data_IF_408278320613
#
_entry.id   IF_408278320613
#
_cell.length_a   1.000
_cell.length_b   1.000
_cell.length_c   1.000
_cell.angle_alpha   90.00
_cell.angle_beta   90.00
_cell.angle_gamma   90.00
#
_symmetry.space_group_name_H-M   'P 1'
#
loop_
_entity.id
_entity.type
_entity.pdbx_description
1 polymer ?
#
# COMPACT_ATOMS: atom_id res chain seq x y z
N UNK A 1 -31.26 11.85 79.40
CA UNK A 1 -30.95 12.79 78.48
C UNK A 1 -29.76 12.65 78.23
N UNK A 2 -29.24 12.32 76.83
CA UNK A 2 -27.88 11.69 76.56
C UNK A 2 -28.12 12.19 75.53
N UNK A 3 -27.32 13.44 74.95
CA UNK A 3 -26.61 14.34 73.88
C UNK A 3 -25.41 13.75 73.43
N UNK A 4 -25.88 12.78 72.35
CA UNK A 4 -25.37 12.69 70.93
C UNK A 4 -24.24 13.84 69.76
N UNK A 5 -22.61 13.73 70.44
CA UNK A 5 -21.62 14.87 69.42
C UNK A 5 -21.54 13.67 68.51
N UNK A 6 -22.00 14.53 67.12
CA UNK A 6 -21.76 14.04 65.67
C UNK A 6 -20.49 14.92 65.89
N UNK A 7 -19.03 13.74 65.58
CA UNK A 7 -17.44 13.96 64.71
C UNK A 7 -17.93 14.21 63.43
N UNK A 8 -17.75 16.12 62.62
CA UNK A 8 -17.73 15.98 61.38
C UNK A 8 -16.11 15.44 61.35
N UNK A 9 -16.08 14.08 59.94
CA UNK A 9 -14.52 13.74 59.60
C UNK A 9 -14.60 14.92 58.08
N UNK A 10 -13.42 15.27 58.35
CA UNK A 10 -12.88 16.40 57.05
C UNK A 10 -12.30 15.32 55.97
N UNK A 11 -13.15 14.91 54.97
CA UNK A 11 -12.70 14.04 53.82
C UNK A 11 -11.61 14.78 53.18
N UNK A 12 -10.32 14.54 52.91
CA UNK A 12 -9.58 15.09 52.23
C UNK A 12 -9.22 14.62 50.72
N UNK A 13 -9.96 15.43 49.53
CA UNK A 13 -9.49 15.45 48.25
C UNK A 13 -8.57 15.62 47.94
N UNK A 14 -8.44 13.67 47.36
CA UNK A 14 -6.67 13.54 47.07
C UNK A 14 -7.23 13.98 44.82
N UNK A 15 -6.89 15.09 44.78
CA UNK A 15 -6.84 15.79 43.17
C UNK A 15 -5.82 14.55 42.60
N UNK A 16 -6.13 13.81 42.09
CA UNK A 16 -5.21 12.60 41.33
C UNK A 16 -4.82 13.90 39.97
N UNK A 17 -4.03 14.39 40.05
CA UNK A 17 -3.43 15.17 38.62
C UNK A 17 -2.72 13.93 37.16
N UNK A 18 -3.81 13.82 36.65
CA UNK A 18 -3.57 12.55 35.54
C UNK A 18 -2.61 13.52 34.10
N UNK A 19 -1.07 13.39 34.52
CA UNK A 19 -0.36 13.85 33.53
C UNK A 19 -0.50 13.08 32.13
N UNK A 20 -1.59 13.22 31.33
CA UNK A 20 -1.23 12.95 29.93
C UNK A 20 -0.37 13.38 29.35
N UNK A 21 0.76 12.20 29.23
CA UNK A 21 2.29 11.96 28.28
C UNK A 21 1.53 12.68 27.02
N UNK A 22 1.96 13.65 26.01
CA UNK A 22 1.57 13.83 25.01
C UNK A 22 2.93 13.30 24.38
N UNK A 23 3.03 12.12 24.30
CA UNK A 23 3.86 11.01 23.22
C UNK A 23 3.31 11.20 22.10
N UNK A 24 3.99 12.02 20.92
CA UNK A 24 3.78 12.07 19.43
C UNK A 24 3.88 10.41 19.29
N UNK A 25 3.52 10.14 18.00
CA UNK A 25 4.04 8.75 17.40
C UNK A 25 5.56 8.23 17.66
N UNK A 26 5.81 7.10 17.67
CA UNK A 26 7.24 7.14 17.80
C UNK A 26 7.93 6.89 16.09
N UNK A 27 8.95 7.07 15.57
CA UNK A 27 9.28 6.57 14.18
C UNK A 27 9.21 5.62 14.04
N UNK A 28 8.99 4.62 14.68
CA UNK A 28 8.46 2.90 14.33
C UNK A 28 7.01 3.11 13.86
N UNK A 29 6.01 3.47 14.38
CA UNK A 29 5.03 3.37 14.42
C UNK A 29 4.61 4.59 12.89
N UNK A 30 5.16 5.26 12.75
CA UNK A 30 5.10 6.20 11.60
C UNK A 30 5.53 5.06 10.56
N UNK A 31 6.42 4.97 10.52
CA UNK A 31 7.09 3.62 9.03
C UNK A 31 6.43 2.46 9.13
N UNK A 32 5.25 2.44 9.85
CA UNK A 32 4.18 0.94 9.92
C UNK A 32 3.35 1.38 9.21
N UNK A 33 2.71 2.97 9.58
CA UNK A 33 1.59 3.39 8.80
C UNK A 33 1.36 3.25 7.37
N UNK A 34 0.59 3.30 6.40
CA UNK A 34 0.14 3.66 5.39
C UNK A 34 0.89 5.43 5.01
N UNK A 35 1.24 6.21 5.72
CA UNK A 35 1.65 7.40 6.03
C UNK A 35 2.98 7.13 5.66
N UNK A 36 3.27 6.39 6.43
CA UNK A 36 5.22 5.95 6.61
C UNK A 36 5.63 5.71 5.14
N UNK A 37 4.94 4.32 4.70
CA UNK A 37 4.99 3.90 3.07
C UNK A 37 5.08 4.69 1.93
N UNK A 38 3.86 5.72 1.81
CA UNK A 38 3.55 7.04 1.34
C UNK A 38 5.09 7.98 0.98
N UNK A 39 5.74 8.35 2.11
CA UNK A 39 6.35 9.35 2.44
C UNK A 39 7.81 8.64 1.70
N UNK A 40 8.23 7.30 1.62
CA UNK A 40 8.76 6.84 1.51
C UNK A 40 8.91 6.49 0.28
N UNK A 41 8.01 6.03 -0.77
CA UNK A 41 7.94 4.92 -1.71
C UNK A 41 6.85 6.02 -3.04
N UNK A 42 5.99 6.77 -2.79
CA UNK A 42 4.93 7.66 -3.38
C UNK A 42 5.99 8.46 -4.44
N UNK A 43 7.30 9.06 -4.58
CA UNK A 43 7.59 9.91 -5.49
C UNK A 43 8.55 8.72 -6.53
N UNK A 44 9.15 7.59 -5.86
CA UNK A 44 9.42 6.62 -6.62
C UNK A 44 8.52 5.81 -7.54
N UNK A 45 7.38 5.61 -7.30
CA UNK A 45 6.32 5.17 -8.21
C UNK A 45 5.91 6.18 -9.16
N UNK A 46 5.68 7.48 -8.74
CA UNK A 46 5.05 8.69 -10.07
C UNK A 46 5.97 8.78 -10.58
N UNK A 47 7.05 8.92 -10.23
CA UNK A 47 8.05 8.98 -11.07
C UNK A 47 8.24 8.18 -12.41
N UNK A 48 8.46 6.64 -11.60
CA UNK A 48 8.41 5.52 -12.54
C UNK A 48 6.91 4.83 -14.12
N UNK A 49 5.99 5.91 -13.48
CA UNK A 49 4.79 6.18 -13.82
C UNK A 49 4.92 6.49 -15.22
N UNK A 50 5.32 7.98 -14.74
CA UNK A 50 5.11 9.06 -15.84
C UNK A 50 6.05 8.39 -17.09
N UNK A 51 7.82 7.95 -16.30
CA UNK A 51 8.13 7.48 -17.70
C UNK A 51 7.68 6.25 -18.29
N UNK A 52 7.10 5.08 -17.95
CA UNK A 52 6.19 4.20 -18.99
C UNK A 52 5.30 4.93 -19.21
N UNK A 53 4.30 5.92 -18.89
CA UNK A 53 3.83 6.53 -19.89
C UNK A 53 3.78 6.97 -20.92
N UNK A 54 5.75 7.99 -20.49
CA UNK A 54 6.03 9.20 -21.82
C UNK A 54 6.37 7.96 -22.42
N UNK A 55 7.11 7.12 -22.23
CA UNK A 55 7.65 6.03 -22.99
C UNK A 55 7.04 5.73 -24.92
N UNK A 56 8.23 6.47 -25.78
CA UNK A 56 7.37 6.85 -26.59
C UNK A 56 7.83 5.76 -27.62
N UNK A 57 7.64 4.10 -27.24
CA UNK A 57 7.57 2.77 -28.41
C UNK A 57 6.39 2.37 -28.53
N UNK A 58 5.58 2.91 -29.85
CA UNK A 58 4.65 2.30 -29.86
C UNK A 58 4.44 0.43 -30.37
N UNK A 59 5.59 0.06 -30.46
CA UNK A 59 5.47 -1.63 -31.30
C UNK A 59 4.57 -2.38 -29.97
N UNK A 60 4.60 -1.76 -28.66
CA UNK A 60 3.83 -3.22 -27.83
C UNK A 60 3.75 -2.29 -26.63
N UNK A 61 2.42 -2.49 -26.18
CA UNK A 61 2.34 -1.97 -24.34
C UNK A 61 2.83 -2.88 -23.55
N UNK A 62 3.24 -3.90 -23.59
CA UNK A 62 3.86 -5.05 -23.04
C UNK A 62 4.92 -4.73 -22.00
N UNK A 63 5.61 -3.37 -22.72
CA UNK A 63 6.76 -2.86 -21.88
C UNK A 63 6.38 -1.26 -21.08
N UNK A 64 5.42 -0.95 -20.59
CA UNK A 64 4.50 0.13 -20.31
C UNK A 64 3.92 -0.09 -18.95
N UNK A 65 4.46 -1.45 -18.03
CA UNK A 65 4.28 -1.78 -16.80
C UNK A 65 5.25 -1.57 -15.90
N UNK A 66 4.72 -1.04 -14.44
CA UNK A 66 5.04 -0.78 -13.23
C UNK A 66 5.05 -2.36 -12.38
N UNK A 67 6.17 -3.35 -11.77
CA UNK A 67 5.55 -3.98 -10.98
C UNK A 67 6.18 -3.64 -9.80
N UNK A 68 5.84 -3.53 -8.53
CA UNK A 68 6.50 -3.57 -7.36
C UNK A 68 5.92 -4.31 -6.20
N UNK A 69 6.98 -5.28 -5.68
CA UNK A 69 7.19 -6.31 -5.13
C UNK A 69 7.83 -6.03 -3.62
N UNK A 70 6.70 -6.85 -2.67
CA UNK A 70 7.16 -7.00 -1.47
C UNK A 70 8.36 -7.51 -1.36
N UNK A 71 9.46 -7.56 -0.28
CA UNK A 71 10.26 -8.57 -0.18
C UNK A 71 10.20 -9.16 1.08
N UNK A 72 10.15 -10.93 1.29
CA UNK A 72 9.79 -11.64 2.02
C UNK A 72 8.51 -12.37 1.78
N UNK A 73 7.53 -11.38 1.29
CA UNK A 73 6.24 -12.37 1.22
C UNK A 73 6.49 -12.57 -0.20
N UNK A 74 5.93 -14.53 -0.30
CA UNK A 74 6.25 -15.24 -1.61
C UNK A 74 5.25 -14.75 -2.31
N UNK A 75 4.63 -13.94 -2.47
CA UNK A 75 3.50 -13.83 -3.69
C UNK A 75 3.02 -12.15 -3.34
N UNK A 76 3.74 -11.17 -2.68
CA UNK A 76 3.39 -9.54 -2.81
C UNK A 76 4.02 -9.18 -4.03
N UNK A 77 2.79 -8.79 -4.76
CA UNK A 77 3.47 -7.91 -5.71
C UNK A 77 1.98 -6.87 -6.39
N UNK A 78 2.07 -5.74 -6.46
CA UNK A 78 1.14 -5.64 -7.77
C UNK A 78 1.98 -5.08 -8.98
N UNK A 79 1.19 -5.26 -10.24
CA UNK A 79 2.30 -4.81 -11.20
C UNK A 79 0.66 -3.69 -11.84
N UNK A 80 0.80 -2.96 -12.60
CA UNK A 80 -0.06 -2.06 -13.61
C UNK A 80 0.78 -1.71 -14.47
N UNK A 81 0.10 -1.60 -15.97
CA UNK A 81 0.04 -1.49 -17.43
C UNK A 81 -1.43 -0.07 -18.22
N UNK A 82 -0.28 0.80 -18.52
CA UNK A 82 -1.08 1.56 -19.11
C UNK A 82 -1.35 0.50 -20.89
N UNK A 83 -2.75 0.48 -21.08
CA UNK A 83 -3.16 0.00 -22.59
C UNK A 83 -4.04 1.04 -23.26
N UNK A 84 -4.84 0.92 -24.26
CA UNK A 84 -5.61 1.21 -25.23
C UNK A 84 -5.53 2.60 -25.50
N UNK A 85 -4.18 2.91 -26.14
CA UNK A 85 -3.51 3.90 -26.29
C UNK A 85 -3.42 4.88 -25.19
N UNK A 86 -3.00 4.91 -23.68
CA UNK A 86 -2.67 5.01 -22.97
C UNK A 86 -4.37 5.38 -21.84
N UNK A 87 -5.36 5.58 -22.33
CA UNK A 87 -6.40 5.79 -21.84
C UNK A 87 -7.13 4.83 -20.65
N UNK A 88 -6.16 3.93 -20.74
CA UNK A 88 -6.72 3.27 -19.53
C UNK A 88 -5.35 2.23 -18.59
N UNK A 89 -5.80 1.98 -17.23
CA UNK A 89 -4.70 1.37 -16.63
C UNK A 89 -5.52 0.25 -16.25
N UNK A 90 -4.85 -1.52 -16.61
CA UNK A 90 -5.01 -2.20 -15.92
C UNK A 90 -3.87 -2.55 -14.84
N UNK A 91 -4.46 -2.89 -13.46
CA UNK A 91 -3.40 -3.30 -12.57
C UNK A 91 -3.74 -5.35 -12.11
N UNK A 92 -3.00 -5.49 -12.10
CA UNK A 92 -2.83 -7.18 -11.40
C UNK A 92 -2.45 -6.81 -9.88
N UNK A 93 -2.80 -7.95 -8.87
CA UNK A 93 -2.55 -8.16 -7.24
C UNK A 93 -2.62 -9.90 -7.39
N UNK A 94 -0.99 -10.13 -6.88
CA UNK A 94 -0.79 -11.81 -6.71
C UNK A 94 -2.12 -12.63 -6.21
N UNK A 95 -2.61 -13.00 -7.14
CA UNK A 95 -3.74 -14.17 -6.15
C UNK A 95 -2.86 -15.43 -5.79
N UNK A 96 -1.23 -15.90 -5.59
CA UNK A 96 -0.70 -16.78 -6.12
C UNK A 96 -0.92 -17.90 -6.90
N UNK A 97 -1.72 -17.73 -8.08
CA UNK A 97 -2.29 -18.33 -9.25
C UNK A 97 -0.78 -18.71 -10.16
N UNK A 98 -0.27 -18.14 -10.09
CA UNK A 98 1.44 -18.74 -10.98
C UNK A 98 1.94 -18.97 -10.16
N UNK A 99 1.90 -19.98 -8.99
CA UNK A 99 2.69 -20.34 -8.19
C UNK A 99 2.85 -21.53 -8.42
N UNK A 100 3.94 -22.16 -8.64
CA UNK A 100 4.14 -23.85 -8.90
C UNK A 100 4.60 -23.91 -10.16
N UNK A 101 4.43 -25.12 -10.65
CA UNK A 101 5.09 -25.70 -11.74
C UNK A 101 3.92 -25.62 -12.69
N UNK A 102 4.26 -25.34 -14.30
CA UNK A 102 2.41 -25.53 -15.01
C UNK A 102 2.18 -27.04 -15.20
N UNK A 103 0.85 -27.09 -15.09
CA UNK A 103 0.00 -28.28 -14.33
C UNK A 103 0.27 -28.82 -13.57
N UNK A 104 0.92 -28.37 -12.40
CA UNK A 104 0.57 -28.76 -11.14
C UNK A 104 -0.46 -28.25 -10.32
N UNK A 105 -0.85 -28.87 -9.31
CA UNK A 105 -2.37 -28.50 -8.40
C UNK A 105 -1.24 -27.00 -7.97
N UNK A 106 -2.20 -25.94 -7.58
CA UNK A 106 -2.15 -24.84 -6.70
C UNK A 106 -1.95 -24.95 -5.31
N UNK A 107 -0.84 -24.49 -5.15
CA UNK A 107 -0.35 -24.88 -3.38
C UNK A 107 -0.48 -23.72 -2.39
N UNK A 108 -0.49 -22.33 -3.17
CA UNK A 108 -0.62 -21.25 -2.46
C UNK A 108 -2.02 -20.60 -2.87
N UNK A 109 -2.34 -19.88 -2.07
CA UNK A 109 -3.41 -18.94 -2.16
C UNK A 109 -3.12 -17.91 -1.00
N UNK A 110 -3.72 -16.49 -1.32
CA UNK A 110 -3.89 -15.61 -0.44
C UNK A 110 -4.81 -15.68 0.90
N UNK A 111 -4.41 -15.27 2.11
CA UNK A 111 -4.94 -15.27 2.80
C UNK A 111 -6.43 -14.10 2.74
N UNK A 112 -7.51 -14.72 3.77
CA UNK A 112 -8.81 -13.79 3.23
C UNK A 112 -8.48 -12.35 3.41
N UNK A 113 -8.07 -11.84 4.68
CA UNK A 113 -7.55 -10.55 4.80
C UNK A 113 -6.74 -9.59 3.48
N UNK A 114 -6.00 -10.50 2.69
CA UNK A 114 -5.46 -9.73 1.52
C UNK A 114 -6.51 -9.83 0.74
N UNK A 115 -7.49 -10.74 0.58
CA UNK A 115 -8.50 -10.80 -0.67
C UNK A 115 -9.79 -9.53 -0.17
N UNK A 116 -9.77 -9.34 0.84
CA UNK A 116 -10.81 -8.68 1.63
C UNK A 116 -10.28 -7.04 1.30
N UNK A 117 -9.10 -7.09 1.78
CA UNK A 117 -8.52 -5.67 1.34
C UNK A 117 -8.55 -5.44 -0.15
N UNK A 118 -7.65 -6.01 -0.69
CA UNK A 118 -7.70 -5.67 -2.31
C UNK A 118 -9.31 -5.95 -2.62
N UNK A 119 -10.52 -6.44 -1.83
CA UNK A 119 -11.60 -6.38 -2.83
C UNK A 119 -12.06 -4.84 -2.56
N UNK A 120 -12.00 -4.24 -1.47
CA UNK A 120 -11.92 -3.12 -0.79
C UNK A 120 -11.68 -1.87 -2.09
N UNK A 121 -10.58 -1.86 -2.70
CA UNK A 121 -9.87 -1.47 -3.55
C UNK A 121 -10.66 -1.62 -4.75
N UNK A 122 -11.24 -2.30 -5.26
CA UNK A 122 -11.93 -2.32 -6.22
C UNK A 122 -11.63 -3.40 -7.36
N UNK A 123 -10.32 -4.34 -6.69
CA UNK A 123 -9.99 -5.47 -7.32
C UNK A 123 -10.79 -6.21 -7.60
N UNK A 124 -11.28 -7.21 -8.93
CA UNK A 124 -11.72 -8.69 -8.83
C UNK A 124 -10.75 -9.73 -8.42
N UNK A 125 -11.68 -10.26 -7.59
CA UNK A 125 -10.54 -11.26 -6.56
C UNK A 125 -10.98 -13.27 -6.78
N UNK A 126 -12.03 -13.19 -8.16
CA UNK A 126 -12.09 -14.44 -8.56
C UNK A 126 -10.37 -14.68 -8.99
N UNK A 127 -9.64 -15.61 -8.26
CA UNK A 127 -8.39 -15.89 -8.95
C UNK A 127 -9.15 -17.77 -9.32
N UNK A 128 -9.96 -17.97 -10.13
CA UNK A 128 -10.03 -19.24 -10.56
C UNK A 128 -9.45 -19.32 -12.21
N UNK A 129 -9.01 -17.79 -12.69
CA UNK A 129 -8.05 -17.65 -14.03
C UNK A 129 -6.63 -17.17 -14.22
N UNK A 130 -6.58 -16.74 -12.62
CA UNK A 130 -5.26 -15.93 -12.58
C UNK A 130 -5.20 -15.21 -11.61
N UNK A 131 -4.23 -13.95 -11.37
CA UNK A 131 -4.22 -12.58 -10.64
C UNK A 131 -5.73 -11.98 -10.32
N UNK A 132 -5.40 -11.21 -9.16
CA UNK A 132 -6.72 -10.48 -8.73
C UNK A 132 -6.27 -9.11 -9.83
N UNK A 133 -7.29 -8.46 -10.36
CA UNK A 133 -7.37 -7.42 -11.01
C UNK A 133 -8.37 -6.70 -11.46
N UNK A 134 -7.93 -5.78 -11.64
CA UNK A 134 -9.22 -4.39 -11.89
C UNK A 134 -8.05 -3.21 -13.39
N UNK A 135 -9.22 -3.37 -14.02
CA UNK A 135 -9.30 -2.51 -15.31
C UNK A 135 -10.21 -1.22 -15.61
N UNK A 136 -9.34 -0.16 -15.36
CA UNK A 136 -10.20 1.36 -15.49
C UNK A 136 -9.95 2.21 -16.44
N UNK A 137 -10.24 3.25 -16.49
CA UNK A 137 -10.32 4.41 -17.15
C UNK A 137 -9.38 5.40 -16.77
N UNK A 138 -8.13 6.33 -17.51
CA UNK A 138 -7.22 7.64 -16.94
C UNK A 138 -7.62 8.33 -17.65
N UNK A 139 -7.30 9.83 -17.04
CA UNK A 139 -7.47 11.09 -17.83
C UNK A 139 -6.10 10.95 -18.58
N UNK A 140 -6.10 11.99 -19.57
CA UNK A 140 -4.68 12.23 -20.18
C UNK A 140 -4.39 14.03 -19.94
N UNK A 141 -3.03 14.35 -19.13
CA UNK A 141 -2.42 12.92 -18.67
C UNK A 141 -2.83 12.47 -17.00
N UNK A 142 -2.77 11.48 -17.10
CA UNK A 142 -3.74 10.97 -14.96
C UNK A 142 -2.79 11.41 -14.74
N UNK A 143 -3.59 11.33 -13.44
CA UNK A 143 -3.33 11.91 -12.13
C UNK A 143 -2.31 10.47 -11.24
N UNK A 144 -1.11 10.50 -11.89
CA UNK A 144 0.53 9.87 -11.27
C UNK A 144 0.19 9.30 -9.79
N UNK A 145 -0.02 10.55 -8.90
CA UNK A 145 -0.36 10.95 -7.28
C UNK A 145 -1.50 9.73 -7.35
N UNK A 146 -2.78 9.91 -7.79
CA UNK A 146 -3.80 9.25 -6.90
C UNK A 146 -3.35 7.25 -7.68
N UNK A 147 -2.45 7.44 -8.76
CA UNK A 147 -2.48 6.01 -9.02
C UNK A 147 -1.20 5.58 -8.11
N UNK A 148 -0.50 5.95 -7.61
CA UNK A 148 0.54 5.81 -6.91
C UNK A 148 0.51 5.06 -5.74
N UNK A 149 -0.70 6.09 -4.66
CA UNK A 149 -1.34 6.22 -3.87
C UNK A 149 -2.18 4.66 -3.89
N UNK A 150 -2.85 4.53 -5.14
CA UNK A 150 -3.79 3.10 -5.19
C UNK A 150 -2.44 1.56 -5.46
N UNK A 151 -1.61 1.61 -5.75
CA UNK A 151 -0.52 0.77 -5.64
C UNK A 151 -0.09 0.73 -4.63
N UNK A 152 0.33 1.54 -3.53
CA UNK A 152 1.05 1.64 -2.25
C UNK A 152 -0.12 1.15 -1.43
N UNK A 153 -1.33 1.42 -1.80
CA UNK A 153 -2.70 1.03 -0.62
C UNK A 153 -2.64 -0.42 -0.64
N UNK A 154 -2.85 -1.01 -2.24
CA UNK A 154 -2.65 -2.27 -2.79
C UNK A 154 -1.74 -3.15 -1.71
N UNK A 155 0.27 -2.47 -1.71
CA UNK A 155 0.69 -3.12 -1.42
C UNK A 155 0.63 -3.47 0.31
N UNK A 156 0.18 -1.84 0.56
CA UNK A 156 0.08 -1.98 2.24
C UNK A 156 -0.79 -2.78 2.57
N UNK A 157 -2.06 -2.65 2.39
CA UNK A 157 -3.52 -3.19 2.78
C UNK A 157 -3.49 -4.69 2.83
N UNK A 158 -2.90 -5.09 1.21
CA UNK A 158 -2.99 -6.74 0.35
C UNK A 158 -1.75 -7.50 1.29
N UNK A 159 -0.51 -6.54 1.38
CA UNK A 159 0.51 -7.53 1.64
C UNK A 159 1.48 -7.17 2.52
N UNK A 160 0.75 -5.99 3.56
CA UNK A 160 1.73 -5.78 4.45
C UNK A 160 2.88 -5.07 4.15
N UNK A 161 3.16 -4.21 2.99
CA UNK A 161 4.17 -3.43 3.41
C UNK A 161 4.03 -2.39 4.35
N UNK A 162 6.10 -2.29 4.36
CA UNK A 162 5.79 -0.90 4.89
C UNK A 162 6.98 -0.03 4.65
N UNK A 163 6.97 1.40 5.39
CA UNK A 163 7.96 2.33 4.73
C UNK A 163 9.12 2.01 5.39
N UNK A 164 9.62 0.74 6.59
CA UNK A 164 10.91 1.03 6.92
C UNK A 164 11.19 -1.01 5.80
N UNK A 165 10.64 -1.26 4.48
CA UNK A 165 10.93 -2.47 3.56
C UNK A 165 11.58 -2.11 2.85
N UNK A 166 12.52 -2.80 2.52
CA UNK A 166 13.17 -2.15 0.72
C UNK A 166 12.00 -3.13 -0.61
N UNK A 167 11.30 -1.27 -0.73
CA UNK A 167 10.37 -2.98 -2.22
C UNK A 167 11.73 -2.84 -3.14
N UNK A 168 11.06 -3.64 -4.41
CA UNK A 168 11.86 -3.96 -5.39
C UNK A 168 10.51 -3.32 -6.57
N UNK A 169 11.41 -2.59 -7.38
CA UNK A 169 10.76 -2.65 -8.75
C UNK A 169 11.21 -2.96 -10.00
N UNK A 170 10.38 -3.41 -10.95
CA UNK A 170 10.74 -3.74 -11.95
C UNK A 170 9.75 -3.13 -13.27
N UNK A 171 10.34 -2.36 -14.12
CA UNK A 171 10.40 -1.23 -14.97
C UNK A 171 11.26 -1.24 -15.87
N UNK A 172 10.43 -1.91 -17.10
CA UNK A 172 11.74 -2.30 -18.26
C UNK A 172 12.05 -0.79 -18.68
N UNK A 173 11.24 0.30 -19.18
CA UNK A 173 11.47 1.34 -19.27
C UNK A 173 11.67 2.87 -18.48
N UNK A 174 11.29 2.86 -17.30
CA UNK A 174 11.65 3.50 -15.96
C UNK A 174 13.12 3.27 -15.37
N UNK A 175 13.85 4.16 -15.82
CA UNK A 175 15.41 4.25 -14.77
C UNK A 175 15.02 4.34 -13.70
N UNK A 176 15.60 4.04 -12.63
CA UNK A 176 15.70 4.50 -11.20
C UNK A 176 16.21 6.13 -11.35
N UNK A 177 15.18 6.83 -11.06
CA UNK A 177 15.72 7.98 -10.80
C UNK A 177 17.33 8.57 -10.33
N UNK A 178 17.66 9.35 -9.77
CA UNK A 178 18.26 10.18 -9.47
C UNK A 178 17.30 11.00 -8.34
N UNK A 179 18.02 10.72 -6.75
CA UNK A 179 17.70 11.56 -6.01
C UNK A 179 16.96 13.12 -5.71
N UNK A 180 15.85 13.01 -6.35
CA UNK A 180 15.29 14.16 -6.52
C UNK A 180 14.13 14.09 -5.78
N UNK A 181 13.41 12.51 -5.40
CA UNK A 181 12.87 12.22 -4.73
C UNK A 181 12.96 12.62 -2.97
N UNK A 182 12.63 13.59 -2.29
CA UNK A 182 12.67 14.32 -0.88
C UNK A 182 11.61 13.37 -0.44
N UNK A 183 12.38 12.73 0.56
CA UNK A 183 10.58 12.32 1.75
C UNK A 183 10.18 13.63 1.74
N UNK A 184 8.73 13.46 1.58
CA UNK A 184 8.08 14.66 2.32
C UNK A 184 8.03 14.34 3.96
N UNK A 185 8.74 15.18 4.59
CA UNK A 185 8.54 15.28 5.88
C UNK A 185 7.49 15.94 6.73
#
# INVERSE_FOLDING_TARGET
MAIFRVHLSKALKLTVLSAFSLLGPTVAEEHGSFHGLLSVYRCEVVHRLEQIYAAANPRSDRDRFIAVIVPGHPHGYVQCIFHDKQSRLYCEASSGFYYGREGAPRTFYQPSQTIDALARLGFDTDDSKGNFNIDFGVDAPPDFNAIADFVLEALHDGYGARGNMTLKFNTPFARRTPSTCVPVG
#
